data_IF_225772607075
#
_entry.id   IF_225772607075
#
_cell.length_a   1.000
_cell.length_b   1.000
_cell.length_c   1.000
_cell.angle_alpha   90.00
_cell.angle_beta   90.00
_cell.angle_gamma   90.00
#
_symmetry.space_group_name_H-M   'P 1'
#
loop_
_entity.id
_entity.type
_entity.pdbx_description
1 polymer ?
#
# COMPACT_ATOMS: atom_id res chain seq x y z
N UNK A 1 16.35 14.41 -9.11
CA UNK A 1 15.05 13.80 -9.07
C UNK A 1 14.01 14.46 -9.62
N UNK A 2 13.33 14.24 -10.68
CA UNK A 2 11.85 14.56 -11.09
C UNK A 2 11.03 15.09 -10.00
N UNK A 3 10.24 16.31 -9.79
CA UNK A 3 9.47 16.75 -8.59
C UNK A 3 8.20 15.72 -8.21
N UNK A 4 8.25 14.88 -10.06
CA UNK A 4 7.33 13.75 -9.75
C UNK A 4 7.99 13.13 -8.83
N UNK A 5 9.28 12.25 -9.04
CA UNK A 5 9.63 11.20 -8.58
C UNK A 5 9.44 11.22 -6.68
N UNK A 6 9.64 12.71 -6.20
CA UNK A 6 9.21 13.09 -4.85
C UNK A 6 8.33 12.66 -4.00
N UNK A 7 7.25 12.95 -5.17
CA UNK A 7 5.60 13.06 -4.61
C UNK A 7 5.05 11.34 -4.32
N UNK A 8 5.60 10.87 -5.43
CA UNK A 8 5.49 9.40 -4.95
C UNK A 8 6.46 8.67 -4.06
N UNK A 9 7.50 8.73 -3.87
CA UNK A 9 8.41 8.55 -2.97
C UNK A 9 7.48 8.70 -1.39
N UNK A 10 7.39 10.01 -1.45
CA UNK A 10 6.38 10.88 -0.40
C UNK A 10 5.12 10.03 0.16
N UNK A 11 4.57 9.30 -0.39
CA UNK A 11 2.77 9.05 -0.73
C UNK A 11 3.29 7.63 0.10
N UNK A 12 4.08 6.60 -1.14
CA UNK A 12 4.30 5.31 -0.40
C UNK A 12 4.84 5.07 0.87
N UNK A 13 5.91 5.93 1.50
CA UNK A 13 5.90 6.07 2.76
C UNK A 13 4.88 6.03 3.97
N UNK A 14 4.24 7.35 3.45
CA UNK A 14 3.20 7.75 4.40
C UNK A 14 1.84 6.57 4.29
N UNK A 15 1.71 6.00 2.73
CA UNK A 15 0.73 4.46 3.02
C UNK A 15 1.30 3.65 4.00
N UNK A 16 2.32 3.19 3.96
CA UNK A 16 3.03 1.86 4.78
C UNK A 16 3.00 2.36 6.01
N UNK A 17 3.94 3.77 6.66
CA UNK A 17 3.28 3.99 7.94
C UNK A 17 1.77 3.76 8.34
N UNK A 18 0.94 4.51 7.59
CA UNK A 18 -0.58 4.26 7.88
C UNK A 18 -1.40 3.44 8.35
N UNK A 19 -0.47 1.98 7.79
CA UNK A 19 -1.23 0.96 7.43
C UNK A 19 -0.45 -0.10 8.37
N UNK A 20 0.78 0.26 8.77
CA UNK A 20 1.55 -0.28 9.88
C UNK A 20 1.01 0.08 11.19
N UNK A 21 0.47 1.48 11.18
CA UNK A 21 0.08 2.11 12.75
C UNK A 21 -1.18 1.48 12.76
N UNK A 22 -2.24 1.36 11.50
CA UNK A 22 -3.40 1.18 11.89
C UNK A 22 -3.22 0.02 12.72
N UNK A 23 -2.78 -1.78 11.89
CA UNK A 23 -2.48 -2.10 12.60
C UNK A 23 -2.04 -3.06 13.97
N UNK A 24 -1.07 -2.10 14.11
CA UNK A 24 -0.52 -2.08 15.38
C UNK A 24 -1.58 -1.54 16.45
N UNK A 25 -2.07 0.13 16.32
CA UNK A 25 -2.92 0.12 17.16
C UNK A 25 -4.12 -1.03 17.18
N UNK A 26 -4.57 -1.50 16.31
CA UNK A 26 -6.01 -2.54 16.19
C UNK A 26 -5.49 -3.73 16.66
N UNK A 27 -4.16 -3.99 16.90
CA UNK A 27 -3.61 -5.30 17.75
C UNK A 27 -3.80 -4.76 19.40
N UNK A 28 -3.39 -3.80 19.30
CA UNK A 28 -3.11 -3.13 21.17
C UNK A 28 -4.39 -2.93 21.62
N UNK A 29 -5.09 -2.31 20.74
CA UNK A 29 -6.72 -2.45 21.08
C UNK A 29 -7.64 -3.78 22.08
N UNK A 30 -6.64 -4.62 21.27
CA UNK A 30 -7.04 -6.66 22.25
C UNK A 30 -8.04 -6.91 21.12
N UNK A 31 -8.79 -6.67 19.76
CA UNK A 31 -9.23 -7.09 19.04
C UNK A 31 -8.31 -8.74 18.24
N UNK A 32 -7.39 -9.22 18.73
CA UNK A 32 -7.24 -10.26 18.40
C UNK A 32 -7.97 -11.44 19.66
N UNK A 33 -9.30 -11.91 20.17
CA UNK A 33 -9.93 -12.14 20.83
C UNK A 33 -9.26 -13.61 20.85
N UNK A 34 -8.64 -13.91 20.13
CA UNK A 34 -8.04 -15.63 20.29
C UNK A 34 -6.51 -15.72 20.13
N UNK A 35 -6.04 -14.59 19.69
CA UNK A 35 -4.92 -14.40 19.17
C UNK A 35 -4.73 -15.18 17.66
N UNK A 36 -3.93 -15.53 17.06
CA UNK A 36 -3.20 -16.00 15.69
C UNK A 36 -4.96 -17.10 15.28
N UNK A 37 -5.62 -17.16 16.15
CA UNK A 37 -7.30 -17.64 15.97
C UNK A 37 -8.33 -17.50 15.78
N UNK A 38 -7.81 -15.75 16.23
CA UNK A 38 -9.00 -14.89 15.70
C UNK A 38 -9.75 -14.72 14.26
N UNK A 39 -10.91 -15.09 14.38
CA UNK A 39 -11.50 -15.35 12.83
C UNK A 39 -12.67 -13.99 12.71
N UNK A 40 -12.23 -13.23 11.23
CA UNK A 40 -13.07 -11.91 11.37
C UNK A 40 -13.83 -12.63 9.72
N UNK A 41 -15.27 -12.53 9.30
CA UNK A 41 -15.96 -12.82 8.35
C UNK A 41 -15.61 -14.05 7.80
N UNK A 42 -15.57 -14.72 8.99
CA UNK A 42 -15.30 -16.54 8.44
C UNK A 42 -13.77 -16.80 7.82
N UNK A 43 -13.13 -16.00 8.40
CA UNK A 43 -11.66 -15.92 7.76
C UNK A 43 -10.72 -15.88 8.92
N UNK A 44 -9.50 -16.47 9.01
CA UNK A 44 -8.51 -16.14 9.86
C UNK A 44 -8.45 -14.55 9.71
N UNK A 45 -8.19 -13.50 10.54
CA UNK A 45 -7.28 -12.02 10.51
C UNK A 45 -6.47 -12.15 10.40
N UNK A 46 -5.23 -13.01 10.56
CA UNK A 46 -4.20 -12.87 10.94
C UNK A 46 -3.45 -12.93 9.71
N UNK A 47 -3.94 -13.53 8.79
CA UNK A 47 -3.31 -13.92 7.20
C UNK A 47 -3.72 -12.59 6.73
N UNK A 48 -5.00 -11.82 6.77
CA UNK A 48 -5.40 -10.32 6.01
C UNK A 48 -3.94 -9.30 6.74
N UNK A 49 -3.85 -9.71 8.19
CA UNK A 49 -2.77 -8.66 8.70
C UNK A 49 -1.31 -8.79 8.19
N UNK A 50 -1.69 -10.28 8.32
CA UNK A 50 0.03 -10.25 7.54
C UNK A 50 0.17 -9.80 6.11
N UNK A 51 -0.67 -9.93 5.27
CA UNK A 51 -0.36 -9.48 3.51
C UNK A 51 -0.50 -8.21 3.62
N UNK A 52 -1.45 -7.06 4.57
CA UNK A 52 -1.87 -5.85 4.62
C UNK A 52 0.14 -4.74 5.14
N UNK A 53 0.50 -5.96 5.93
CA UNK A 53 1.94 -5.44 6.74
C UNK A 53 2.76 -6.20 5.66
N UNK A 54 2.75 -6.89 4.59
CA UNK A 54 3.53 -6.69 3.82
C UNK A 54 3.82 -5.74 2.47
N UNK A 55 2.54 -5.28 2.54
CA UNK A 55 1.98 -4.11 1.66
C UNK A 55 2.67 -2.99 2.36
N UNK A 56 2.91 -3.07 3.13
CA UNK A 56 3.14 -1.09 4.09
C UNK A 56 4.55 -1.72 3.98
N UNK A 57 5.34 -2.56 3.84
CA UNK A 57 6.64 -2.46 4.39
C UNK A 57 7.52 -2.75 2.74
N UNK A 58 6.50 -3.01 1.78
CA UNK A 58 6.80 -2.89 0.17
C UNK A 58 6.54 -1.51 -0.06
N UNK A 59 5.48 -0.56 0.27
CA UNK A 59 5.32 0.43 0.14
C UNK A 59 6.48 1.51 0.68
N UNK A 60 6.88 1.29 1.65
CA UNK A 60 7.74 2.00 2.63
C UNK A 60 8.67 2.15 2.49
N UNK A 61 9.52 0.07 2.17
CA UNK A 61 10.98 -0.03 1.27
C UNK A 61 11.31 0.76 -0.17
N UNK A 62 9.76 0.59 -0.82
CA UNK A 62 10.14 1.81 -2.07
C UNK A 62 9.65 3.19 -2.52
N UNK A 63 8.92 3.69 -1.43
CA UNK A 63 9.41 5.12 -1.21
C UNK A 63 11.17 5.23 -0.80
N UNK A 64 11.26 5.08 0.27
CA UNK A 64 12.74 5.26 1.14
C UNK A 64 13.87 4.81 -0.35
N UNK A 65 13.61 3.86 -0.74
CA UNK A 65 14.73 3.19 -2.48
C UNK A 65 14.80 4.36 -3.30
N UNK A 66 13.20 5.19 -4.18
CA UNK A 66 13.07 5.50 -4.63
C UNK A 66 13.73 7.01 -4.66
N UNK A 67 13.16 7.66 -3.16
CA UNK A 67 14.17 9.02 -2.61
C UNK A 67 15.46 8.81 -2.88
N UNK A 68 16.14 7.79 -2.95
CA UNK A 68 17.67 7.39 -2.84
C UNK A 68 18.53 7.08 -4.28
N UNK A 69 17.26 7.22 -5.52
CA UNK A 69 17.28 6.66 -6.83
C UNK A 69 18.22 5.34 -7.10
N UNK A 70 17.50 4.00 -6.08
CA UNK A 70 18.20 2.90 -5.90
C UNK A 70 18.38 2.40 -6.90
N UNK A 71 18.94 1.48 -7.56
CA UNK A 71 18.32 0.61 -8.89
C UNK A 71 17.31 -0.35 -8.83
N UNK A 72 17.26 -0.64 -7.73
CA UNK A 72 15.59 -1.68 -7.21
C UNK A 72 14.53 -1.00 -6.59
N UNK A 73 14.29 0.08 -6.52
CA UNK A 73 13.53 0.79 -6.52
C UNK A 73 12.40 0.49 -7.23
N UNK A 74 12.29 0.46 -8.66
CA UNK A 74 11.26 0.37 -9.52
C UNK A 74 10.54 -1.29 -9.28
N UNK A 75 11.19 -1.80 -8.98
CA UNK A 75 10.32 -3.60 -8.39
C UNK A 75 10.06 -3.61 -7.20
N UNK A 76 10.13 -2.79 -6.06
CA UNK A 76 9.19 -2.84 -4.73
C UNK A 76 8.38 -1.96 -4.77
N UNK A 77 8.38 -0.44 -6.43
CA UNK A 77 7.34 0.41 -6.30
C UNK A 77 5.92 -0.41 -6.82
N UNK A 78 6.68 -0.90 -8.03
CA UNK A 78 5.43 -1.89 -9.27
C UNK A 78 4.83 -2.71 -8.09
N UNK A 79 5.47 -3.56 -7.05
CA UNK A 79 5.00 -4.11 -6.40
C UNK A 79 4.16 -3.63 -4.93
N UNK A 80 4.49 -2.99 -4.71
CA UNK A 80 3.72 -2.25 -3.34
C UNK A 80 2.41 -1.21 -4.09
N UNK A 81 2.47 -0.91 -4.77
CA UNK A 81 1.35 -0.34 -6.21
C UNK A 81 0.09 -1.57 -6.56
N UNK A 82 0.98 -2.56 -7.32
CA UNK A 82 -0.22 -3.83 -7.37
C UNK A 82 -0.64 -4.17 -5.76
N UNK A 83 0.15 -4.07 -4.69
CA UNK A 83 -0.74 -4.81 -3.39
C UNK A 83 -2.23 -3.78 -2.88
N UNK A 84 -1.48 -2.27 -2.85
CA UNK A 84 -2.24 -1.07 -2.64
C UNK A 84 -3.53 -1.02 -3.77
N UNK A 85 -3.34 -1.45 -4.87
CA UNK A 85 -4.40 -1.23 -5.52
C UNK A 85 -5.12 -2.38 -5.37
N UNK A 86 -4.73 -3.79 -5.12
CA UNK A 86 -5.37 -4.81 -4.90
C UNK A 86 -6.33 -4.91 -3.53
N UNK A 87 -5.56 -4.68 -2.61
CA UNK A 87 -6.47 -4.05 -0.88
C UNK A 87 -7.14 -3.72 -0.88
N UNK A 88 -7.21 -2.14 -1.85
CA UNK A 88 -7.92 -1.31 -2.15
C UNK A 88 -9.42 -1.70 -2.54
N UNK A 89 -9.27 -2.00 -4.21
CA UNK A 89 -10.39 -3.01 -4.35
C UNK A 89 -11.09 -4.16 -3.33
N UNK A 90 -10.29 -5.28 -2.66
CA UNK A 90 -10.47 -5.90 -2.06
C UNK A 90 -11.84 -5.43 -1.01
N UNK A 91 -11.17 -4.34 -0.23
CA UNK A 91 -11.11 -3.66 0.87
C UNK A 91 -12.76 -3.00 0.47
N UNK A 92 -12.76 -2.63 -0.80
CA UNK A 92 -14.31 -2.06 -1.31
C UNK A 92 -15.18 -3.12 -1.00
N UNK A 93 -14.98 -4.28 -1.96
CA UNK A 93 -15.81 -5.28 -1.84
C UNK A 93 -16.85 -5.55 -0.99
N UNK A 94 -15.94 -5.89 0.67
CA UNK A 94 -16.10 -5.61 1.90
C UNK A 94 -16.93 -4.24 2.52
N UNK A 95 -16.17 -3.40 2.05
CA UNK A 95 -17.19 -2.20 2.55
C UNK A 95 -18.43 -2.01 1.85
N UNK A 96 -18.53 -2.50 0.90
CA UNK A 96 -19.87 -2.00 0.06
C UNK A 96 -20.98 -3.06 0.87
N UNK A 97 -20.78 -4.12 1.23
CA UNK A 97 -21.23 -5.21 2.05
C UNK A 97 -21.72 -4.77 3.41
N UNK A 98 -20.64 -4.10 4.41
CA UNK A 98 -20.77 -4.34 5.84
C UNK A 98 -21.05 -2.37 6.16
N UNK A 99 -19.86 -1.66 5.54
CA UNK A 99 -19.40 -0.06 6.06
C UNK A 99 -19.77 0.23 5.01
N UNK A 100 -20.93 1.00 4.38
CA UNK A 100 -20.82 1.91 3.17
C UNK A 100 -19.67 3.00 3.42
N UNK A 101 -19.24 3.48 4.63
CA UNK A 101 -18.94 5.19 4.68
C UNK A 101 -17.24 4.43 4.87
N UNK A 102 -16.73 3.38 4.93
CA UNK A 102 -15.16 2.38 5.01
C UNK A 102 -15.17 1.78 3.42
N UNK A 103 -15.85 1.50 2.72
CA UNK A 103 -16.38 1.50 1.31
C UNK A 103 -15.13 3.72 0.65
N UNK A 104 -15.57 4.33 0.70
CA UNK A 104 -15.22 5.81 0.73
C UNK A 104 -13.31 5.40 1.08
N UNK A 105 -13.47 5.14 2.24
CA UNK A 105 -12.03 5.03 2.38
C UNK A 105 -11.17 4.05 1.67
N UNK A 106 -11.74 2.96 0.96
CA UNK A 106 -11.23 1.87 0.61
C UNK A 106 -11.11 2.18 -0.79
N UNK A 107 -12.05 3.00 -1.18
CA UNK A 107 -11.98 3.49 -2.56
C UNK A 107 -10.86 4.69 -3.14
N UNK A 108 -11.07 5.33 -2.12
CA UNK A 108 -10.00 6.95 -2.13
C UNK A 108 -8.69 5.87 -1.83
N UNK A 109 -7.98 4.82 -1.05
CA UNK A 109 -6.93 3.94 -1.20
C UNK A 109 -6.37 2.91 -2.89
N UNK A 110 -7.62 2.41 -3.43
CA UNK A 110 -7.50 2.30 -4.72
C UNK A 110 -7.31 3.39 -5.59
N UNK A 111 -8.14 4.43 -5.75
CA UNK A 111 -7.94 5.46 -6.67
C UNK A 111 -6.54 6.21 -6.25
N UNK A 112 -5.68 6.74 -5.49
CA UNK A 112 -4.65 6.76 -5.42
C UNK A 112 -3.34 5.69 -5.37
N UNK A 113 -3.44 4.41 -5.34
CA UNK A 113 -2.83 3.21 -5.87
C UNK A 113 -2.78 3.74 -7.35
N UNK A 114 -3.84 3.96 -7.98
CA UNK A 114 -3.70 3.95 -9.57
C UNK A 114 -3.05 5.49 -9.82
N UNK A 115 -3.31 6.59 -8.64
CA UNK A 115 -2.76 7.55 -9.52
C UNK A 115 -0.99 7.37 -9.01
N UNK A 116 -0.90 6.44 -7.83
CA UNK A 116 1.01 6.11 -8.19
C UNK A 116 1.18 5.21 -9.11
N UNK A 117 0.85 4.54 -10.11
CA UNK A 117 0.94 3.33 -11.01
C UNK A 117 0.72 4.74 -11.92
N UNK A 118 0.26 5.53 -12.37
CA UNK A 118 0.37 6.73 -13.13
C UNK A 118 1.63 7.41 -13.28
N UNK A 119 2.06 8.10 -12.08
CA UNK A 119 3.58 8.90 -11.66
C UNK A 119 4.60 8.22 -11.84
N UNK A 120 3.88 6.88 -11.43
CA UNK A 120 5.37 5.47 -11.63
C UNK A 120 6.04 5.24 -13.51
N UNK A 121 4.63 5.10 -13.86
CA UNK A 121 5.03 4.74 -15.40
C UNK A 121 5.22 6.24 -16.22
N UNK A 122 4.84 7.53 -15.91
CA UNK A 122 5.37 8.78 -16.45
C UNK A 122 6.78 8.86 -16.12
N UNK A 123 7.33 8.61 -14.41
CA UNK A 123 8.41 8.35 -14.36
C UNK A 123 9.38 7.86 -14.60
N UNK A 124 9.18 6.63 -15.31
CA UNK A 124 9.81 5.66 -16.54
C UNK A 124 10.18 6.41 -17.81
N UNK A 125 9.03 6.99 -18.32
CA UNK A 125 9.47 7.50 -19.36
C UNK A 125 9.89 8.55 -19.36
N UNK A 126 10.13 9.48 -18.62
CA UNK A 126 10.91 10.70 -18.46
C UNK A 126 12.66 10.66 -18.06
N UNK A 127 12.74 9.68 -17.84
CA UNK A 127 14.60 9.01 -18.18
C UNK A 127 14.90 9.30 -19.14
N UNK A 128 15.86 9.97 -19.58
CA UNK A 128 16.62 10.08 -20.86
C UNK A 128 16.97 8.58 -20.60
N UNK A 129 16.73 7.83 -21.75
CA UNK A 129 17.50 6.42 -21.93
C UNK A 129 18.93 7.01 -22.19
N UNK A 130 19.74 6.42 -21.36
CA UNK A 130 20.96 6.76 -21.37
C UNK A 130 21.64 6.28 -21.84
N UNK A 131 21.98 5.43 -22.99
CA UNK A 131 22.96 4.89 -24.29
C UNK A 131 23.79 4.12 -23.16
N UNK A 132 23.52 2.74 -23.38
CA UNK A 132 24.84 1.81 -23.07
C UNK A 132 25.63 2.40 -23.83
#
# INVERSE_FOLDING_TARGET
>A
MSYRGNRLSVFLIFVGLGIATFWVAWILMGNLTEGVRTVENENYIVFHIAAELIAAALAFTGGVLWLSAHRRAPVFVQVALGALIYTGLNSLAWGFRNDPLMSVFFGMTFIVGLIGLYWFAMGLVSKPRGTD
#
